data_IF_341844333314
#
_entry.id   IF_341844333314
#
_cell.length_a   1.000
_cell.length_b   1.000
_cell.length_c   1.000
_cell.angle_alpha   90.00
_cell.angle_beta   90.00
_cell.angle_gamma   90.00
#
_symmetry.space_group_name_H-M   'P 1'
#
loop_
_entity.id
_entity.type
_entity.pdbx_description
1 polymer ?
#
# COMPACT_ATOMS: atom_id res chain seq x y z
N UNK A 1 -6.75 -75.59 47.41
CA UNK A 1 -5.97 -74.38 47.21
C UNK A 1 -4.87 -74.46 45.39
N UNK A 2 -5.00 -75.97 45.18
CA UNK A 2 -4.19 -75.28 43.24
C UNK A 2 -5.62 -74.72 42.63
N UNK A 3 -6.71 -75.03 42.32
CA UNK A 3 -7.62 -74.25 41.35
C UNK A 3 -7.25 -72.77 42.00
N UNK A 4 -7.45 -72.31 43.08
CA UNK A 4 -7.49 -70.64 43.73
C UNK A 4 -6.29 -70.22 42.86
N UNK A 5 -5.02 -70.65 42.62
CA UNK A 5 -3.72 -70.26 42.00
C UNK A 5 -3.80 -69.95 40.74
N UNK A 6 -4.35 -71.34 39.72
CA UNK A 6 -4.80 -71.18 38.25
C UNK A 6 -5.19 -69.90 37.88
N UNK A 7 -6.35 -69.76 38.87
CA UNK A 7 -7.92 -69.10 38.16
C UNK A 7 -6.85 -67.28 38.44
N UNK A 8 -6.10 -67.19 40.14
CA UNK A 8 -5.14 -65.45 39.92
C UNK A 8 -4.19 -65.65 38.75
N UNK A 9 -3.70 -66.61 38.05
CA UNK A 9 -2.46 -67.06 37.12
C UNK A 9 -3.21 -66.17 36.20
N UNK A 10 -4.38 -66.98 35.18
CA UNK A 10 -5.04 -66.47 34.43
C UNK A 10 -5.60 -65.36 34.30
N UNK A 11 -5.88 -64.69 35.54
CA UNK A 11 -6.55 -63.23 35.70
C UNK A 11 -5.39 -62.51 35.62
N UNK A 12 -4.23 -62.75 35.89
CA UNK A 12 -2.71 -61.83 35.62
C UNK A 12 -2.63 -61.82 34.27
N UNK A 13 -2.34 -62.57 33.65
CA UNK A 13 -2.33 -62.83 32.03
C UNK A 13 -3.50 -62.23 31.08
N UNK A 14 -4.32 -62.34 31.76
CA UNK A 14 -5.60 -61.48 30.70
C UNK A 14 -5.61 -59.95 30.87
N UNK A 15 -5.66 -59.46 32.39
CA UNK A 15 -4.94 -58.24 32.36
C UNK A 15 -3.20 -57.70 32.15
N UNK A 16 -2.11 -58.72 31.53
CA UNK A 16 -1.06 -58.27 31.31
C UNK A 16 -1.58 -58.14 29.26
N UNK A 17 -2.12 -59.05 28.97
CA UNK A 17 -2.28 -58.73 27.36
C UNK A 17 -3.40 -57.37 27.26
N UNK A 18 -4.20 -57.23 28.33
CA UNK A 18 -5.10 -55.70 27.90
C UNK A 18 -4.34 -54.66 27.97
N UNK A 19 -3.13 -54.80 29.22
CA UNK A 19 -2.12 -53.36 29.49
C UNK A 19 -1.00 -53.86 27.90
N UNK A 20 -1.04 -54.26 27.20
CA UNK A 20 0.10 -54.69 26.38
C UNK A 20 -0.85 -53.89 24.80
N UNK A 21 -2.22 -54.17 25.12
CA UNK A 21 -3.27 -53.95 23.58
C UNK A 21 -3.27 -52.54 24.00
N UNK A 22 -3.19 -51.72 24.81
CA UNK A 22 -3.25 -50.44 25.25
C UNK A 22 -2.62 -49.64 24.90
N UNK A 23 -1.03 -50.16 25.33
CA UNK A 23 0.09 -49.29 25.01
C UNK A 23 0.71 -49.19 23.58
N UNK A 24 0.28 -50.46 22.62
CA UNK A 24 0.19 -50.12 21.46
C UNK A 24 -0.81 -49.47 20.60
N UNK A 25 -1.50 -48.77 21.25
CA UNK A 25 -3.06 -47.84 20.45
C UNK A 25 -2.66 -46.61 20.83
N UNK A 26 -1.38 -46.30 20.82
CA UNK A 26 -0.64 -44.51 20.70
C UNK A 26 -0.36 -44.69 19.05
N UNK A 27 -1.18 -44.12 18.14
CA UNK A 27 -1.15 -43.76 17.11
C UNK A 27 -0.89 -41.93 16.96
N UNK A 28 0.24 -42.12 16.58
CA UNK A 28 0.83 -40.74 16.53
C UNK A 28 0.19 -40.24 15.38
N UNK A 29 -0.95 -39.47 15.41
CA UNK A 29 -1.46 -38.05 14.31
C UNK A 29 -0.52 -37.26 13.77
N UNK A 30 -0.01 -37.78 13.14
CA UNK A 30 0.83 -36.12 12.34
C UNK A 30 0.05 -35.29 11.71
N UNK A 31 -0.54 -34.23 12.54
CA UNK A 31 -0.84 -33.65 11.71
C UNK A 31 -0.11 -31.89 10.55
N UNK A 32 -0.01 -32.28 9.71
CA UNK A 32 0.91 -31.60 8.43
C UNK A 32 -0.28 -30.39 8.01
N UNK A 33 -0.24 -29.25 8.80
CA UNK A 33 -0.98 -28.45 8.29
C UNK A 33 -0.54 -27.08 7.66
N UNK A 34 -0.38 -27.10 6.18
CA UNK A 34 0.16 -25.89 5.25
C UNK A 34 -0.89 -24.85 6.00
N UNK A 35 -0.29 -23.73 6.53
CA UNK A 35 -0.94 -22.00 6.86
C UNK A 35 -0.58 -21.72 5.22
N UNK A 36 -1.24 -21.83 4.52
CA UNK A 36 -0.99 -20.67 3.30
C UNK A 36 -1.10 -19.11 3.98
N UNK A 37 -0.43 -18.42 4.08
CA UNK A 37 -0.87 -16.90 4.45
C UNK A 37 -1.26 -16.07 3.40
N UNK A 38 -2.16 -15.40 3.50
CA UNK A 38 -2.27 -14.49 2.38
C UNK A 38 -1.69 -13.39 1.93
N UNK A 39 -1.69 -13.13 0.99
CA UNK A 39 -0.94 -12.00 0.40
C UNK A 39 -1.49 -10.30 0.29
N UNK A 40 -0.45 -9.46 0.57
CA UNK A 40 -0.68 -7.81 0.32
C UNK A 40 -0.48 -7.34 -0.65
N UNK A 41 -1.48 -6.67 -1.12
CA UNK A 41 -1.28 -6.33 -2.79
C UNK A 41 -2.10 -5.18 -2.69
N UNK A 42 -1.89 -4.56 -3.14
CA UNK A 42 -2.31 -2.83 -2.72
C UNK A 42 -1.60 -2.30 -4.55
N UNK A 43 -2.39 -1.67 -5.06
CA UNK A 43 -2.39 -0.35 -6.01
C UNK A 43 -2.92 0.86 -6.48
N UNK A 44 -2.33 1.33 -7.36
CA UNK A 44 -3.30 2.81 -7.75
C UNK A 44 -3.56 1.97 -9.05
N UNK A 45 -5.39 2.86 -9.47
CA UNK A 45 -5.70 2.23 -10.59
C UNK A 45 -5.92 4.16 -11.20
N UNK A 46 -6.70 4.28 -12.18
CA UNK A 46 -7.49 5.46 -12.68
C UNK A 46 -6.87 6.81 -11.95
N UNK A 47 -5.51 7.04 -13.18
CA UNK A 47 -5.09 8.69 -12.47
C UNK A 47 -6.03 9.69 -13.73
N UNK A 48 -6.44 10.68 -12.87
CA UNK A 48 -7.10 11.64 -13.60
C UNK A 48 -6.50 13.10 -13.09
N UNK A 49 -6.25 14.08 -14.15
CA UNK A 49 -4.86 15.12 -13.79
C UNK A 49 -6.28 16.06 -14.74
N UNK A 50 -5.71 17.41 -14.11
CA UNK A 50 -6.00 18.31 -14.86
C UNK A 50 -5.47 19.81 -13.75
N UNK A 51 -5.61 21.08 -14.40
CA UNK A 51 -4.81 22.07 -14.00
C UNK A 51 -5.60 23.35 -13.41
N UNK A 52 -5.60 23.88 -12.61
CA UNK A 52 -6.49 25.14 -12.10
C UNK A 52 -5.05 26.43 -11.72
N UNK A 53 -5.83 27.91 -11.84
CA UNK A 53 -5.44 28.73 -11.63
C UNK A 53 -4.37 28.65 -13.07
N UNK A 54 -4.30 28.41 -13.98
CA UNK A 54 -3.61 28.44 -14.91
C UNK A 54 -4.02 29.46 -16.00
N UNK A 55 -4.32 31.08 -15.83
CA UNK A 55 -4.23 32.39 -16.30
C UNK A 55 -3.64 32.15 -17.58
N UNK A 56 -2.56 31.95 -18.03
CA UNK A 56 -1.56 31.68 -19.11
C UNK A 56 -2.49 30.46 -20.07
N UNK A 57 -2.63 29.54 -19.83
CA UNK A 57 -3.01 28.55 -20.53
C UNK A 57 -1.66 28.21 -21.41
N UNK A 58 -0.76 28.09 -20.49
CA UNK A 58 0.62 27.55 -21.03
C UNK A 58 1.28 26.14 -20.79
N UNK A 59 0.50 26.11 -19.55
CA UNK A 59 0.82 24.40 -18.47
C UNK A 59 0.35 23.53 -18.99
N UNK A 60 0.87 22.52 -19.52
CA UNK A 60 0.52 21.40 -19.28
C UNK A 60 0.42 20.38 -18.14
N UNK A 61 -0.52 19.18 -18.38
CA UNK A 61 -0.26 18.16 -17.00
C UNK A 61 -0.60 16.58 -17.59
N UNK A 62 0.67 16.17 -17.57
CA UNK A 62 0.21 14.77 -18.41
C UNK A 62 0.68 13.37 -17.24
N UNK A 63 0.24 12.66 -17.11
CA UNK A 63 0.92 11.22 -16.49
C UNK A 63 0.14 9.81 -16.79
N UNK A 64 0.60 8.89 -16.22
CA UNK A 64 1.09 7.52 -16.32
C UNK A 64 1.03 6.88 -15.25
N UNK A 65 1.10 5.47 -14.84
CA UNK A 65 0.72 4.62 -13.97
C UNK A 65 1.97 3.23 -14.34
N UNK A 66 3.05 3.03 -13.60
CA UNK A 66 4.35 2.22 -13.66
C UNK A 66 4.28 1.05 -12.68
N UNK A 67 4.80 -0.21 -13.02
CA UNK A 67 4.98 -1.15 -12.31
C UNK A 67 3.79 -1.97 -11.62
N UNK A 68 3.15 -2.44 -12.89
CA UNK A 68 2.24 -3.44 -12.61
C UNK A 68 1.76 -4.27 -11.20
N UNK A 69 1.19 -4.34 -10.63
CA UNK A 69 1.31 -4.96 -9.07
C UNK A 69 -0.21 -5.90 -9.13
N UNK A 70 -1.09 -6.12 -9.97
CA UNK A 70 -2.16 -7.04 -10.62
C UNK A 70 -3.39 -5.95 -11.06
N UNK A 71 -4.00 -6.85 -11.18
CA UNK A 71 -5.79 -6.39 -11.83
C UNK A 71 -6.66 -6.62 -10.87
N UNK A 72 -7.69 -5.72 -11.04
CA UNK A 72 -9.29 -6.36 -10.65
C UNK A 72 -10.45 -6.17 -11.32
N UNK A 73 -11.14 -6.90 -10.94
CA UNK A 73 -12.18 -7.19 -11.85
C UNK A 73 -13.44 -5.49 -11.95
N UNK A 74 -13.82 -5.05 -12.70
CA UNK A 74 -15.05 -4.19 -12.44
C UNK A 74 -16.26 -4.39 -13.04
N UNK A 75 -17.23 -4.66 -12.12
CA UNK A 75 -18.17 -5.03 -13.02
C UNK A 75 -19.27 -3.92 -13.49
N UNK A 76 -19.17 -2.32 -13.39
CA UNK A 76 -19.66 -1.56 -14.13
C UNK A 76 -19.19 -1.31 -15.45
N UNK A 77 -17.68 -1.71 -15.65
CA UNK A 77 -17.38 -2.09 -17.21
C UNK A 77 -16.93 -3.11 -18.01
N UNK A 78 -17.17 -3.69 -17.12
CA UNK A 78 -16.93 -5.40 -17.57
C UNK A 78 -15.78 -5.88 -17.83
N UNK A 79 -14.87 -5.40 -17.13
CA UNK A 79 -13.00 -5.55 -17.89
C UNK A 79 -12.20 -5.87 -16.44
N UNK A 80 -11.18 -6.82 -16.92
CA UNK A 80 -9.83 -6.23 -16.11
C UNK A 80 -9.16 -4.45 -15.74
N UNK A 81 -9.33 -4.44 -14.37
CA UNK A 81 -9.00 -3.24 -14.19
C UNK A 81 -7.05 -3.26 -14.01
N UNK A 82 -5.99 -2.93 -14.83
CA UNK A 82 -4.72 -3.36 -14.10
C UNK A 82 -4.43 -2.09 -13.11
N UNK A 83 -3.40 -2.29 -11.79
CA UNK A 83 -3.05 -1.44 -10.32
C UNK A 83 -1.42 -1.46 -10.64
N UNK A 84 -1.08 -0.46 -10.14
CA UNK A 84 0.26 -0.14 -10.23
C UNK A 84 0.95 0.91 -9.30
N UNK A 85 1.96 0.16 -9.01
CA UNK A 85 2.62 0.64 -7.76
C UNK A 85 2.84 2.43 -7.67
N UNK A 86 2.91 3.02 -8.59
CA UNK A 86 3.59 4.41 -8.97
C UNK A 86 2.41 5.26 -9.69
N UNK A 87 2.33 6.26 -9.58
CA UNK A 87 1.75 7.23 -10.45
C UNK A 87 3.19 8.38 -10.85
N UNK A 88 3.19 8.39 -12.02
CA UNK A 88 4.10 9.44 -12.50
C UNK A 88 2.87 10.51 -12.76
N UNK A 89 3.46 12.25 -12.14
CA UNK A 89 3.20 13.34 -13.16
C UNK A 89 3.50 14.34 -13.30
N UNK A 90 3.32 14.42 -14.44
CA UNK A 90 4.06 15.46 -15.38
C UNK A 90 3.48 16.61 -15.62
N UNK A 91 4.55 17.80 -15.21
CA UNK A 91 4.12 19.20 -15.30
C UNK A 91 5.03 20.23 -16.64
N UNK A 92 3.97 19.98 -17.39
CA UNK A 92 5.45 20.93 -18.42
C UNK A 92 4.94 22.73 -18.33
N UNK A 93 5.86 23.25 -18.72
CA UNK A 93 6.07 24.96 -18.58
C UNK A 93 5.23 25.47 -17.10
N UNK A 94 5.92 24.92 -16.01
CA UNK A 94 5.11 25.40 -14.43
C UNK A 94 5.37 26.49 -14.81
N UNK A 95 4.60 27.50 -14.08
CA UNK A 95 4.92 28.71 -13.28
C UNK A 95 4.04 29.06 -12.14
N UNK A 96 5.01 29.99 -11.13
CA UNK A 96 4.57 30.31 -10.19
C UNK A 96 3.31 30.82 -9.99
N UNK A 97 1.98 29.97 -9.08
CA UNK A 97 0.57 30.65 -9.45
C UNK A 97 -0.16 29.17 -10.02
N UNK A 98 0.07 28.67 -10.67
CA UNK A 98 -0.49 27.05 -11.06
C UNK A 98 -0.64 26.08 -10.07
N UNK A 99 -1.69 25.37 -10.46
CA UNK A 99 -2.56 24.09 -9.10
C UNK A 99 -2.41 23.27 -10.12
N UNK A 100 -1.67 22.05 -9.65
CA UNK A 100 -1.93 20.80 -10.44
C UNK A 100 -2.87 19.85 -9.62
N UNK A 101 -4.42 18.84 -9.97
CA UNK A 101 -4.60 18.54 -8.80
C UNK A 101 -4.54 16.70 -9.88
N UNK A 102 -4.16 15.71 -8.88
CA UNK A 102 -4.19 14.77 -9.18
C UNK A 102 -5.30 13.91 -7.97
N UNK A 103 -5.99 13.11 -9.08
CA UNK A 103 -6.82 12.44 -8.12
C UNK A 103 -6.56 10.71 -8.84
N UNK A 104 -6.32 9.67 -7.85
CA UNK A 104 -6.28 8.14 -8.19
C UNK A 104 -7.02 7.43 -7.82
N UNK A 105 -7.37 6.46 -7.57
CA UNK A 105 -8.14 5.01 -6.91
C UNK A 105 -7.05 4.29 -6.15
N UNK A 106 -7.01 3.85 -5.56
CA UNK A 106 -6.10 2.96 -4.45
C UNK A 106 -6.99 1.52 -4.15
N UNK A 107 -6.85 0.72 -4.36
CA UNK A 107 -7.37 -0.16 -4.86
C UNK A 107 -6.34 -1.63 -3.76
N UNK A 108 -7.21 -2.29 -3.17
CA UNK A 108 -7.31 -3.37 -2.52
C UNK A 108 -7.44 -5.09 -3.18
N UNK A 109 -6.47 -5.82 -3.92
CA UNK A 109 -6.50 -7.05 -4.54
C UNK A 109 -6.18 -8.19 -3.74
N UNK A 110 -5.61 -8.11 -3.18
CA UNK A 110 -4.52 -8.91 -1.85
C UNK A 110 -5.69 -9.75 -1.41
N UNK A 111 -5.31 -11.03 -0.73
CA UNK A 111 -6.69 -12.00 0.20
C UNK A 111 -6.56 -11.69 1.44
N UNK A 112 -6.20 -10.84 2.33
CA UNK A 112 -5.85 -10.22 3.58
C UNK A 112 -6.32 -8.53 3.32
N UNK A 113 -6.95 -8.23 4.30
CA UNK A 113 -7.19 -6.45 4.62
C UNK A 113 -5.81 -5.94 5.11
N UNK A 114 -5.84 -4.74 4.57
CA UNK A 114 -4.56 -4.19 4.57
C UNK A 114 -4.92 -2.71 5.04
N UNK A 115 -4.02 -1.77 5.12
CA UNK A 115 -4.19 -0.52 6.12
C UNK A 115 -3.06 0.36 4.82
N UNK A 116 -3.19 1.38 4.72
CA UNK A 116 -2.78 2.54 3.61
C UNK A 116 -2.28 2.83 4.94
N UNK A 117 -0.51 2.54 4.63
CA UNK A 117 0.41 2.87 6.22
C UNK A 117 1.32 3.85 5.71
N UNK A 118 1.61 4.15 4.33
CA UNK A 118 2.18 5.57 4.05
C UNK A 118 2.15 6.26 2.35
N UNK A 119 2.26 7.21 1.76
CA UNK A 119 2.79 7.50 0.79
C UNK A 119 3.61 8.76 0.60
N UNK A 120 4.61 8.28 -0.35
CA UNK A 120 6.15 8.62 -0.62
C UNK A 120 5.77 9.56 -2.04
N UNK A 121 6.79 10.55 -2.16
CA UNK A 121 6.68 11.45 -3.11
C UNK A 121 8.25 11.77 -3.19
N UNK A 122 8.63 11.22 -4.75
CA UNK A 122 9.84 11.89 -4.82
C UNK A 122 9.72 13.07 -6.22
N UNK A 123 10.27 14.44 -6.31
CA UNK A 123 10.09 14.97 -6.90
C UNK A 123 11.20 15.75 -7.80
N UNK A 124 11.32 15.43 -9.15
CA UNK A 124 12.68 15.80 -10.21
C UNK A 124 12.13 17.19 -11.01
N UNK A 125 13.63 17.60 -11.10
CA UNK A 125 13.49 18.68 -12.17
C UNK A 125 13.60 18.16 -13.76
N UNK A 126 13.49 19.05 -14.79
CA UNK A 126 13.84 18.94 -15.83
C UNK A 126 15.00 18.21 -16.30
N UNK A 127 16.14 18.11 -15.69
CA UNK A 127 17.37 17.59 -15.64
C UNK A 127 17.24 16.34 -15.12
N UNK A 128 16.25 15.70 -14.21
CA UNK A 128 16.29 14.00 -13.68
C UNK A 128 17.23 14.19 -12.16
N UNK A 129 17.34 15.81 -11.90
CA UNK A 129 17.58 15.46 -10.40
C UNK A 129 16.50 15.62 -9.12
N UNK A 130 16.54 14.69 -8.53
CA UNK A 130 15.90 14.64 -7.25
C UNK A 130 15.95 15.68 -6.34
N UNK A 131 14.90 16.26 -6.23
CA UNK A 131 14.19 17.39 -5.16
C UNK A 131 14.38 17.22 -3.93
N UNK A 132 14.65 18.04 -2.74
CA UNK A 132 14.00 17.86 -1.47
C UNK A 132 13.18 18.06 -1.00
N UNK A 133 12.53 16.91 -0.50
CA UNK A 133 11.24 17.31 0.14
C UNK A 133 10.78 16.72 1.51
N UNK A 134 10.23 17.46 1.99
CA UNK A 134 9.66 17.19 3.51
C UNK A 134 8.33 17.70 3.83
N UNK A 135 7.70 16.58 4.62
CA UNK A 135 6.71 16.94 5.42
C UNK A 135 6.73 17.72 6.48
N UNK A 136 5.58 19.19 6.55
CA UNK A 136 5.61 19.62 7.12
C UNK A 136 4.81 19.10 8.01
N UNK A 137 3.47 18.84 7.79
CA UNK A 137 2.33 18.52 8.43
C UNK A 137 2.55 16.85 7.65
N UNK A 138 2.49 15.80 8.34
CA UNK A 138 2.80 14.71 8.02
C UNK A 138 1.32 13.56 8.23
N UNK A 139 1.14 12.73 7.27
CA UNK A 139 0.43 11.90 7.34
C UNK A 139 0.41 11.22 9.09
N UNK A 140 -0.91 10.73 9.51
CA UNK A 140 -2.35 10.71 8.93
C UNK A 140 -3.18 12.04 9.26
N UNK A 141 -2.59 13.02 9.44
CA UNK A 141 -3.69 14.34 9.43
C UNK A 141 -4.23 14.70 8.24
N UNK A 142 -5.70 14.64 8.75
CA UNK A 142 -6.39 15.15 7.72
C UNK A 142 -6.20 16.31 6.55
N UNK A 143 -5.08 16.97 6.41
CA UNK A 143 -4.28 17.75 5.50
C UNK A 143 -3.12 17.86 6.12
N UNK A 144 -2.67 16.58 5.25
CA UNK A 144 -0.78 16.52 5.22
C UNK A 144 -0.43 18.08 4.35
N UNK A 145 0.55 17.95 4.21
CA UNK A 145 1.48 19.21 3.10
C UNK A 145 2.63 19.01 3.46
N UNK A 146 3.76 18.74 2.26
CA UNK A 146 5.14 19.03 2.62
C UNK A 146 5.69 20.42 1.62
N UNK A 147 6.77 20.10 1.52
CA UNK A 147 7.40 21.31 0.88
C UNK A 147 8.40 20.36 -0.09
N UNK A 148 8.65 21.32 -1.05
CA UNK A 148 9.89 20.63 -2.47
C UNK A 148 10.64 21.96 -2.29
N UNK A 149 11.84 21.98 -2.40
CA UNK A 149 13.03 23.19 -2.41
C UNK A 149 14.03 23.11 -3.49
N UNK A 150 14.34 23.63 -3.94
CA UNK A 150 14.92 23.89 -5.44
C UNK A 150 16.33 23.15 -5.04
N UNK A 151 17.26 22.82 -6.23
CA UNK A 151 18.40 22.15 -6.10
C UNK A 151 19.50 22.63 -4.90
N UNK A 152 19.91 23.79 -4.04
CA UNK A 152 20.40 24.03 -3.38
C UNK A 152 19.92 23.53 -2.29
N UNK A 153 18.67 23.24 -1.72
CA UNK A 153 17.93 22.62 -0.76
C UNK A 153 18.01 24.35 0.33
N UNK A 154 17.87 25.64 -0.42
CA UNK A 154 17.40 26.33 0.53
C UNK A 154 16.43 26.62 1.36
N UNK A 155 16.33 26.60 2.53
CA UNK A 155 14.79 27.04 2.84
C UNK A 155 13.93 28.02 2.72
N UNK A 156 14.82 28.42 2.46
CA UNK A 156 13.79 30.43 1.91
C UNK A 156 13.81 29.47 0.01
N UNK A 157 14.32 28.68 -0.45
CA UNK A 157 14.25 28.15 -1.83
C UNK A 157 12.79 27.27 -2.05
N UNK A 158 11.96 27.05 -1.26
CA UNK A 158 10.83 26.11 -1.05
C UNK A 158 9.99 26.32 -2.65
N UNK A 159 9.60 25.71 -3.85
CA UNK A 159 9.27 26.00 -5.10
C UNK A 159 7.95 25.57 -4.98
N UNK A 160 7.53 24.31 -4.30
CA UNK A 160 6.09 23.79 -4.63
C UNK A 160 5.65 23.44 -3.38
N UNK A 161 4.42 23.57 -3.14
CA UNK A 161 3.27 22.67 -1.67
C UNK A 161 2.56 21.09 -2.52
N UNK A 162 3.08 20.43 -1.81
CA UNK A 162 2.31 19.25 -2.18
C UNK A 162 1.22 18.99 -0.85
N UNK A 163 -0.31 18.90 -1.25
CA UNK A 163 -1.25 19.07 -0.24
C UNK A 163 -1.88 17.66 -0.65
N UNK A 164 -1.71 16.91 0.16
CA UNK A 164 -2.33 15.27 0.33
C UNK A 164 -4.15 15.19 1.34
N UNK A 165 -5.08 14.58 1.11
CA UNK A 165 -6.07 14.65 1.24
C UNK A 165 -6.00 13.07 1.46
N UNK A 166 -6.09 13.03 2.91
CA UNK A 166 -5.55 11.81 3.57
C UNK A 166 -6.37 10.51 3.34
N UNK A 167 -5.69 9.77 2.66
CA UNK A 167 -6.06 8.17 3.05
C UNK A 167 -5.59 7.29 3.44
N UNK A 168 -4.30 7.44 4.77
CA UNK A 168 -3.43 7.24 5.27
C UNK A 168 -4.47 6.46 6.51
N UNK A 169 -4.29 5.22 6.91
CA UNK A 169 -5.15 4.85 8.00
C UNK A 169 -6.12 4.10 7.58
N UNK A 170 -6.80 4.32 6.27
CA UNK A 170 -8.05 4.13 5.74
C UNK A 170 -7.68 2.25 5.65
N UNK A 171 -8.43 1.35 5.84
CA UNK A 171 -8.90 -0.12 5.80
C UNK A 171 -9.26 -0.54 4.88
N UNK A 172 -8.57 -1.55 4.14
CA UNK A 172 -9.20 -1.75 2.62
C UNK A 172 -9.31 -3.36 2.77
N UNK A 173 -10.26 -4.30 2.48
CA UNK A 173 -10.75 -5.32 2.27
C UNK A 173 -10.34 -5.87 0.93
N UNK A 174 -10.53 -6.90 0.56
CA UNK A 174 -10.50 -7.47 -0.73
C UNK A 174 -11.60 -6.71 -1.66
N UNK A 175 -11.03 -6.63 -2.66
CA UNK A 175 -11.64 -6.04 -3.60
C UNK A 175 -12.29 -4.49 -3.35
N UNK A 176 -11.87 -3.82 -2.66
CA UNK A 176 -12.29 -2.72 -2.09
C UNK A 176 -11.19 -1.84 -2.71
N UNK A 177 -11.67 -0.34 -3.27
CA UNK A 177 -10.87 0.30 -3.27
C UNK A 177 -11.69 1.64 -2.90
N UNK A 178 -10.51 2.98 -2.92
CA UNK A 178 -10.41 4.35 -2.09
C UNK A 178 -10.42 5.29 -3.22
N UNK A 179 -10.73 6.51 -3.53
CA UNK A 179 -10.34 7.81 -4.09
C UNK A 179 -9.35 7.99 -2.97
N UNK A 180 -8.58 8.74 -3.95
CA UNK A 180 -7.43 9.58 -3.01
C UNK A 180 -6.66 10.80 -4.04
N UNK A 181 -6.73 11.73 -3.34
CA UNK A 181 -6.21 13.03 -3.96
C UNK A 181 -5.24 13.97 -3.27
N UNK A 182 -4.08 14.44 -4.22
CA UNK A 182 -3.40 15.39 -3.66
C UNK A 182 -2.91 16.51 -4.77
N UNK A 183 -2.53 17.45 -4.58
CA UNK A 183 -2.42 18.69 -4.98
C UNK A 183 -1.33 19.54 -5.19
N UNK A 184 -0.49 20.09 -6.03
CA UNK A 184 0.82 20.89 -5.84
C UNK A 184 0.58 21.69 -6.76
N UNK A 185 1.11 23.02 -5.52
CA UNK A 185 0.92 24.58 -5.49
C UNK A 185 2.40 25.16 -5.82
N UNK A 186 2.61 25.68 -7.29
CA UNK A 186 3.35 26.12 -7.52
C UNK A 186 3.84 27.76 -7.07
N UNK A 187 5.22 27.65 -6.62
CA UNK A 187 5.45 28.75 -5.80
C UNK A 187 6.72 29.76 -6.45
N UNK A 188 6.62 31.05 -5.86
CA UNK A 188 8.03 31.60 -5.87
C UNK A 188 8.86 31.43 -5.04
N UNK A 189 10.27 31.06 -5.61
CA UNK A 189 10.97 31.25 -6.65
C UNK A 189 10.83 30.25 -8.00
N UNK A 190 9.73 29.46 -8.04
CA UNK A 190 10.29 28.41 -9.20
C UNK A 190 10.43 29.12 -10.26
N UNK A 191 11.31 28.43 -11.11
CA UNK A 191 11.96 28.61 -12.69
C UNK A 191 10.77 28.51 -13.35
N UNK A 192 10.37 29.16 -13.96
CA UNK A 192 9.44 29.57 -15.48
C UNK A 192 10.08 29.00 -16.61
N UNK A 193 8.86 28.22 -16.81
CA UNK A 193 8.93 27.37 -18.59
C UNK A 193 9.69 25.89 -17.80
N UNK A 194 9.74 25.50 -16.98
CA UNK A 194 10.59 24.16 -16.48
C UNK A 194 9.47 22.78 -16.45
N UNK A 195 9.69 22.12 -16.46
CA UNK A 195 9.21 20.38 -16.35
C UNK A 195 9.36 20.03 -15.49
N UNK A 196 8.68 19.51 -14.41
CA UNK A 196 8.71 18.90 -13.36
C UNK A 196 7.84 17.20 -13.10
N UNK A 197 8.64 16.59 -12.60
CA UNK A 197 8.06 14.99 -12.92
C UNK A 197 7.97 15.03 -11.01
N UNK A 198 6.89 14.18 -10.55
CA UNK A 198 6.05 14.06 -9.53
C UNK A 198 5.79 12.75 -9.07
N UNK A 199 6.35 11.58 -8.57
CA UNK A 199 6.06 10.10 -8.51
C UNK A 199 5.58 10.06 -7.05
N UNK A 200 4.34 9.55 -7.08
CA UNK A 200 3.83 8.83 -5.56
C UNK A 200 3.80 7.45 -5.73
N UNK A 201 4.01 7.06 -4.47
CA UNK A 201 4.50 5.35 -4.45
C UNK A 201 3.37 5.58 -3.11
N UNK A 202 2.54 4.22 -3.21
CA UNK A 202 1.70 3.92 -2.41
C UNK A 202 2.42 2.71 -1.59
N UNK A 203 2.25 2.50 -0.07
CA UNK A 203 2.76 1.25 0.85
C UNK A 203 1.33 1.18 1.57
N UNK A 204 1.51 -0.16 1.64
CA UNK A 204 0.18 -0.59 2.84
C UNK A 204 0.57 -1.74 3.59
N UNK A 205 0.33 -2.05 4.97
CA UNK A 205 0.99 -3.63 5.87
C UNK A 205 -0.62 -3.84 6.39
N UNK A 206 -0.53 -4.85 6.46
CA UNK A 206 -0.98 -6.21 6.72
C UNK A 206 -1.90 -5.25 8.55
N UNK A 207 -3.18 -5.37 7.87
CA UNK A 207 -3.97 -4.63 9.25
C UNK A 207 -3.61 -4.97 10.66
N UNK A 208 -3.19 -6.03 10.93
CA UNK A 208 -3.32 -6.68 12.29
C UNK A 208 -1.49 -6.28 12.70
N UNK A 209 -0.56 -5.61 11.46
CA UNK A 209 0.57 -5.10 12.29
C UNK A 209 0.49 -3.42 12.09
N UNK A 210 -0.69 -3.31 11.97
CA UNK A 210 -0.59 -1.45 11.61
C UNK A 210 -0.78 -0.80 13.39
N UNK A 211 0.37 -0.21 13.62
CA UNK A 211 0.25 0.42 15.07
C UNK A 211 0.29 2.15 14.83
N UNK A 212 -0.81 3.00 15.32
CA UNK A 212 -1.15 4.41 14.78
C UNK A 212 -0.36 5.21 15.15
#
# INVERSE_FOLDING_TARGET
MKKVGLFCLALVLALGTLGIGYAAWTDTVYMEQTVETGTVKIGIGELILWLSWDEKDIADISGYLDEEVGEKWSEPDQQWIPYYKKAYVTVDNAYPGIKAHVTYTIGCFGTIPVIISDIDFEVYDEAGNLLAFEWVVPPPDGNAWGKVFDERGDPAGHIMNILFVDSIGEQLHYCESIKSEWDVVFLQPLKQDHTYTIIATVTAIQYNKYVP
#
